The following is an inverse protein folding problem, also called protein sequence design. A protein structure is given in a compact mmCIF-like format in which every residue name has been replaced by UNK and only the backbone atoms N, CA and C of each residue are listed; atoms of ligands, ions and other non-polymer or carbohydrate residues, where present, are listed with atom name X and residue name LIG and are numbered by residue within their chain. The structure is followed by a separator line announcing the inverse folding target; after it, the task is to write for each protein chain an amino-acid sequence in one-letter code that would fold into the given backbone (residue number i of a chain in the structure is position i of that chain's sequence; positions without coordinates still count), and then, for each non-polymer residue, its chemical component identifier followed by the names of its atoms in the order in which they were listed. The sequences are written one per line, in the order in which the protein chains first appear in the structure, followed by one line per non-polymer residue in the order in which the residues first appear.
data_IF_475892338299
#
_entry.id   IF_475892338299
#
_cell.length_a   1.000
_cell.length_b   1.000
_cell.length_c   1.000
_cell.angle_alpha   90.00
_cell.angle_beta   90.00
_cell.angle_gamma   90.00
#
_symmetry.space_group_name_H-M   'P 1'
#
loop_
_entity.id
_entity.type
_entity.pdbx_description
1 polymer ?
#
# COMPACT_ATOMS: atom_id res chain seq x y z
N UNK A 1 26.85 13.04 -12.89
CA UNK A 1 25.82 12.54 -11.84
C UNK A 1 24.56 12.87 -12.29
N UNK A 2 24.13 12.15 -12.69
CA UNK A 2 22.69 11.75 -13.68
C UNK A 2 22.14 10.47 -13.20
N UNK A 3 21.61 10.30 -11.73
CA UNK A 3 20.36 8.82 -11.57
C UNK A 3 19.34 9.84 -10.76
N UNK A 4 19.14 11.13 -11.31
CA UNK A 4 18.02 11.98 -10.39
C UNK A 4 16.64 11.32 -11.46
N UNK A 5 16.67 10.08 -12.04
CA UNK A 5 14.89 9.63 -12.37
C UNK A 5 14.72 8.39 -12.23
N UNK A 6 14.90 8.07 -10.87
CA UNK A 6 13.76 7.05 -10.12
C UNK A 6 12.53 7.86 -9.90
N UNK A 7 11.50 7.90 -10.89
CA UNK A 7 10.24 8.48 -11.63
C UNK A 7 9.45 7.71 -10.44
N UNK A 8 9.05 8.19 -9.25
CA UNK A 8 7.81 8.62 -8.30
C UNK A 8 6.88 8.02 -8.48
N UNK A 9 6.41 6.60 -8.91
CA UNK A 9 5.56 5.64 -9.28
C UNK A 9 5.56 4.02 -8.59
N UNK A 10 5.89 4.58 -7.26
CA UNK A 10 5.89 3.33 -6.25
C UNK A 10 5.21 3.79 -4.27
N UNK A 11 4.74 5.19 -4.84
CA UNK A 11 4.04 5.52 -3.98
C UNK A 11 3.06 5.05 -3.24
N UNK A 12 2.09 4.92 -4.54
CA UNK A 12 0.39 4.29 -4.24
C UNK A 12 0.87 2.86 -3.66
N UNK A 13 1.73 1.74 -4.04
CA UNK A 13 1.16 0.62 -3.76
C UNK A 13 2.27 0.13 -2.09
N UNK A 14 3.25 0.56 -1.70
CA UNK A 14 4.21 0.59 -0.76
C UNK A 14 3.28 1.13 0.86
N UNK A 15 2.56 2.19 0.12
CA UNK A 15 1.49 2.74 1.44
C UNK A 15 0.41 1.73 1.63
N UNK A 16 -0.71 1.27 0.37
CA UNK A 16 -1.36 -0.01 1.03
C UNK A 16 -1.22 -1.03 1.66
N UNK A 17 0.16 -1.31 1.39
CA UNK A 17 0.41 -2.48 1.65
C UNK A 17 1.00 -2.44 3.50
N UNK A 18 1.77 -1.43 4.02
CA UNK A 18 1.99 -0.80 4.80
C UNK A 18 0.34 -0.45 5.98
N UNK A 19 -0.17 0.21 5.21
CA UNK A 19 -1.99 -0.24 5.78
C UNK A 19 -2.83 -1.56 6.37
N UNK A 20 -2.25 -2.46 5.44
CA UNK A 20 -3.19 -3.85 5.41
C UNK A 20 -1.84 -4.71 6.62
N UNK A 21 -0.89 -4.33 6.67
CA UNK A 21 0.10 -4.90 7.77
C UNK A 21 -0.12 -3.85 8.99
N UNK A 22 -0.39 -2.99 9.28
CA UNK A 22 -0.97 -2.33 10.64
C UNK A 22 -2.18 -2.42 10.63
N UNK A 23 -2.78 -3.35 10.10
CA UNK A 23 -4.41 -3.27 10.41
C UNK A 23 -4.25 -5.10 10.62
N UNK A 24 -4.03 -5.84 10.12
CA UNK A 24 -3.08 -7.11 10.83
C UNK A 24 -2.54 -7.05 12.06
N UNK A 25 -1.75 -5.78 12.58
CA UNK A 25 -1.51 -5.79 13.47
C UNK A 25 -2.42 -5.13 14.86
N UNK A 26 -3.72 -4.90 14.59
CA UNK A 26 -5.02 -4.84 15.52
C UNK A 26 -5.19 -3.05 15.52
N UNK A 27 -4.57 -2.41 14.39
CA UNK A 27 -4.44 -1.02 13.88
C UNK A 27 -6.08 -0.40 13.64
N UNK A 28 -6.55 0.48 14.46
CA UNK A 28 -8.24 0.82 13.53
C UNK A 28 -7.90 1.50 12.28
N UNK A 29 -9.12 1.85 11.87
CA UNK A 29 -9.59 2.45 10.64
C UNK A 29 -8.97 3.79 10.85
N UNK A 30 -9.31 4.15 12.14
CA UNK A 30 -9.46 5.74 12.03
C UNK A 30 -7.91 6.21 12.83
N UNK A 31 -7.31 5.46 13.33
CA UNK A 31 -5.94 5.64 13.31
C UNK A 31 -4.93 5.53 12.20
N UNK A 32 -4.68 5.10 11.33
CA UNK A 32 -4.27 4.84 9.97
C UNK A 32 -5.01 5.95 8.83
N UNK A 33 -6.24 6.30 9.21
CA UNK A 33 -7.18 7.73 8.34
C UNK A 33 -6.04 8.75 8.78
N UNK A 34 -5.57 8.60 10.01
CA UNK A 34 -5.30 10.30 10.92
C UNK A 34 -3.71 9.60 10.58
N UNK A 35 -3.30 9.00 10.80
CA UNK A 35 -1.76 8.69 9.88
C UNK A 35 -1.53 8.63 8.52
N UNK A 36 -1.57 8.34 7.85
CA UNK A 36 -2.00 8.40 6.19
C UNK A 36 -2.43 9.88 5.39
N UNK A 37 -3.52 10.55 6.20
CA UNK A 37 -4.08 11.44 6.17
C UNK A 37 -4.83 11.23 4.97
N UNK A 38 -5.98 10.25 4.86
CA UNK A 38 -6.98 9.75 3.78
C UNK A 38 -7.75 9.68 4.53
N UNK A 39 -9.02 9.59 4.23
CA UNK A 39 -10.51 9.23 4.58
C UNK A 39 -10.79 7.80 4.99
N UNK A 40 -11.41 7.56 6.03
CA UNK A 40 -11.83 6.10 6.20
C UNK A 40 -12.36 5.61 5.51
N UNK A 41 -13.19 5.86 4.57
CA UNK A 41 -13.66 5.22 3.21
C UNK A 41 -12.40 4.46 2.57
N UNK A 42 -11.53 5.37 2.22
CA UNK A 42 -10.23 4.97 1.54
C UNK A 42 -9.45 3.86 1.98
N UNK A 43 -9.05 3.60 3.39
CA UNK A 43 -8.89 2.94 4.47
C UNK A 43 -9.55 1.45 4.51
N UNK A 44 -10.86 1.54 4.32
CA UNK A 44 -11.74 0.69 4.16
C UNK A 44 -11.75 -0.19 3.37
N UNK A 45 -11.38 0.43 1.83
CA UNK A 45 -11.27 -0.07 0.37
C UNK A 45 -10.10 -0.70 -0.14
N UNK A 46 -9.27 -0.23 0.99
CA UNK A 46 -7.63 -0.88 0.67
C UNK A 46 -7.97 -1.93 1.61
N UNK A 47 -8.38 -2.34 3.12
CA UNK A 47 -8.72 -3.22 3.79
C UNK A 47 -9.63 -4.20 3.06
N UNK A 48 -10.40 -4.05 2.06
CA UNK A 48 -11.52 -4.75 1.66
C UNK A 48 -10.97 -5.44 0.83
N UNK A 49 -9.93 -5.02 -0.29
CA UNK A 49 -9.24 -5.55 -1.46
C UNK A 49 -7.94 -6.08 -1.06
N UNK A 50 -7.70 -6.16 0.50
CA UNK A 50 -5.71 -6.38 0.35
C UNK A 50 -5.22 -7.76 0.17
N UNK A 51 -6.73 -9.16 -0.39
CA UNK A 51 -5.81 -10.36 -0.78
C UNK A 51 -5.84 -9.85 -2.27
N UNK A 52 -6.75 -9.39 -2.84
CA UNK A 52 -6.12 -8.30 -4.44
C UNK A 52 -4.69 -7.80 -4.71
N UNK A 53 -4.46 -6.93 -3.42
CA UNK A 53 -3.39 -6.41 -3.22
C UNK A 53 -2.05 -6.93 -3.00
N UNK A 54 -2.72 -8.15 -1.88
CA UNK A 54 -1.43 -9.21 -1.97
C UNK A 54 -1.20 -9.63 -3.19
N UNK A 55 -2.04 -10.32 -3.86
CA UNK A 55 -1.73 -11.16 -5.16
C UNK A 55 -1.14 -10.57 -6.10
N UNK A 56 -1.35 -9.05 -6.10
CA UNK A 56 -1.05 -8.39 -7.31
C UNK A 56 0.76 -8.33 -6.90
N UNK A 57 1.42 -7.98 -5.21
CA UNK A 57 2.56 -7.85 -5.07
C UNK A 57 2.96 -8.98 -5.82
N UNK A 58 2.86 -10.76 -4.98
CA UNK A 58 3.55 -11.93 -4.85
C UNK A 58 3.59 -12.24 -6.69
N UNK A 59 2.88 -11.51 -7.31
CA UNK A 59 2.73 -11.68 -9.29
C UNK A 59 3.98 -10.51 -9.52
N UNK A 60 3.95 -9.68 -9.54
CA UNK A 60 4.90 -8.64 -9.44
C UNK A 60 6.33 -9.10 -9.20
N UNK A 61 6.68 -9.81 -7.92
CA UNK A 61 7.61 -10.60 -7.36
C UNK A 61 8.53 -11.59 -8.05
N UNK A 62 7.09 -12.59 -8.48
CA UNK A 62 7.48 -13.61 -8.89
C UNK A 62 7.77 -13.37 -10.21
N UNK A 63 7.41 -12.52 -11.39
CA UNK A 63 7.74 -12.26 -13.02
C UNK A 63 7.91 -10.94 -12.87
N UNK A 64 8.69 -10.37 -12.21
CA UNK A 64 9.95 -9.38 -12.49
C UNK A 64 10.13 -8.85 -13.63
N UNK A 65 9.36 -7.25 -13.90
CA UNK A 65 8.88 -7.04 -14.56
C UNK A 65 10.59 -5.75 -14.30
N UNK A 66 11.70 -5.89 -14.34
CA UNK A 66 13.18 -5.03 -14.24
C UNK A 66 12.84 -3.75 -15.12
#
# INVERSE_FOLDING_TARGET
MSQLNEKVNVRIHSEKLQVIEYFKNGTKNKDLSEKYKVHNSAISKIIHNKDKILQHKETMEKYGAN
#
